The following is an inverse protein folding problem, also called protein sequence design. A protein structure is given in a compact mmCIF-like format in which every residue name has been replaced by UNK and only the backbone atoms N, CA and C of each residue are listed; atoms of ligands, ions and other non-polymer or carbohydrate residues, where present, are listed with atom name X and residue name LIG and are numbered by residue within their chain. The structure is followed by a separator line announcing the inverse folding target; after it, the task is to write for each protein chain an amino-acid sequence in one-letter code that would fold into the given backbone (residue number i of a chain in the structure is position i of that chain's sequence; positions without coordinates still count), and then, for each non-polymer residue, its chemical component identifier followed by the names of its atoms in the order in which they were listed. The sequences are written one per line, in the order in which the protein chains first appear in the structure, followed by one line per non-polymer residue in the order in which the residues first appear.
data_IF_109501764736
#
_entry.id   IF_109501764736
#
_cell.length_a   1.000
_cell.length_b   1.000
_cell.length_c   1.000
_cell.angle_alpha   90.00
_cell.angle_beta   90.00
_cell.angle_gamma   90.00
#
_symmetry.space_group_name_H-M   'P 1'
#
loop_
_entity.id
_entity.type
_entity.pdbx_description
1 polymer ?
#
# COMPACT_ATOMS: atom_id res chain seq x y z
N UNK A 1 6.44 -26.29 11.69
CA UNK A 1 5.99 -25.78 9.98
C UNK A 1 6.40 -25.92 9.46
N UNK A 2 5.77 -26.29 8.20
CA UNK A 2 6.39 -26.37 6.66
C UNK A 2 6.85 -25.45 6.25
N UNK A 3 8.41 -25.65 5.22
CA UNK A 3 9.33 -24.66 5.19
C UNK A 3 8.35 -24.00 4.13
N UNK A 4 7.99 -25.19 2.59
CA UNK A 4 6.70 -24.64 1.72
C UNK A 4 5.43 -23.83 2.20
N UNK A 5 5.15 -23.78 3.45
CA UNK A 5 4.25 -22.90 3.94
C UNK A 5 4.38 -21.50 4.25
N UNK A 6 5.75 -21.66 4.89
CA UNK A 6 6.09 -20.18 5.18
C UNK A 6 6.93 -19.19 3.82
N UNK A 7 7.07 -19.95 2.67
CA UNK A 7 7.66 -19.25 1.01
C UNK A 7 6.32 -19.06 0.60
N UNK A 8 4.93 -19.65 0.60
CA UNK A 8 3.95 -19.34 0.04
C UNK A 8 3.36 -18.37 0.41
N UNK A 9 3.55 -18.44 1.95
CA UNK A 9 3.03 -16.50 2.78
C UNK A 9 3.71 -15.41 2.64
N UNK A 10 5.17 -15.60 2.04
CA UNK A 10 5.94 -14.31 1.77
C UNK A 10 5.56 -14.12 0.47
N UNK A 11 5.71 -14.99 -0.34
CA UNK A 11 5.14 -14.30 -1.71
C UNK A 11 3.72 -14.25 -2.03
N UNK A 12 2.41 -14.45 -1.11
CA UNK A 12 1.49 -13.82 -1.03
C UNK A 12 1.32 -12.56 -0.84
N UNK A 13 2.20 -11.85 0.22
CA UNK A 13 2.26 -10.90 0.89
C UNK A 13 3.18 -9.82 -0.11
N UNK A 14 4.01 -10.36 -0.69
CA UNK A 14 4.55 -9.39 -2.10
C UNK A 14 4.37 -9.19 -3.60
N UNK A 15 3.22 -10.73 -3.37
CA UNK A 15 2.17 -10.16 -4.56
C UNK A 15 1.24 -9.06 -4.23
N UNK A 16 0.70 -9.36 -2.90
CA UNK A 16 -0.41 -7.82 -2.83
C UNK A 16 0.21 -6.75 -2.57
N UNK A 17 1.30 -6.63 -2.02
CA UNK A 17 2.43 -5.32 -2.04
C UNK A 17 2.31 -4.85 -3.81
N UNK A 18 2.64 -5.49 -4.46
CA UNK A 18 2.90 -5.02 -5.89
C UNK A 18 1.50 -4.67 -6.62
N UNK A 19 0.42 -5.25 -6.51
CA UNK A 19 -1.00 -5.31 -6.87
C UNK A 19 -1.14 -3.66 -5.76
N UNK A 20 -0.52 -3.76 -4.62
CA UNK A 20 -1.36 -2.42 -4.12
C UNK A 20 -0.70 -1.22 -4.83
N UNK A 21 0.73 -1.32 -5.05
CA UNK A 21 1.64 -0.11 -5.39
C UNK A 21 1.53 0.15 -7.05
N UNK A 22 1.05 -1.09 -7.82
CA UNK A 22 0.03 -0.69 -9.49
C UNK A 22 -1.18 0.43 -9.18
N UNK A 23 -1.95 0.13 -8.27
CA UNK A 23 -3.22 1.17 -7.65
C UNK A 23 -2.65 2.69 -7.70
N UNK A 24 -1.61 2.70 -7.05
CA UNK A 24 -0.72 3.74 -6.59
C UNK A 24 -0.25 4.88 -7.92
N UNK A 25 -0.25 3.91 -8.88
CA UNK A 25 0.24 4.55 -10.01
C UNK A 25 -0.75 5.18 -10.83
N UNK A 26 -0.78 6.78 -10.95
CA UNK A 26 -1.69 7.60 -11.49
C UNK A 26 -2.00 7.18 -13.27
N UNK A 27 -0.62 6.79 -13.49
CA UNK A 27 -1.05 6.53 -14.99
C UNK A 27 -0.26 5.36 -15.69
N UNK A 28 -0.83 4.64 -16.24
CA UNK A 28 -0.34 3.16 -16.86
C UNK A 28 -0.49 3.08 -18.11
N UNK A 29 1.15 3.39 -18.43
CA UNK A 29 0.93 3.15 -19.69
C UNK A 29 2.33 3.62 -20.69
N UNK A 30 2.25 3.83 -22.17
CA UNK A 30 3.94 4.66 -22.60
C UNK A 30 3.30 6.35 -22.66
N UNK A 31 4.07 7.24 -22.29
CA UNK A 31 4.44 8.37 -22.40
C UNK A 31 4.60 8.88 -24.02
N UNK A 32 3.08 9.76 -24.61
CA UNK A 32 3.65 10.15 -26.42
C UNK A 32 3.13 11.65 -25.93
N UNK A 33 4.14 11.95 -27.09
CA UNK A 33 4.19 13.49 -26.51
C UNK A 33 3.53 13.69 -28.26
N UNK A 34 2.36 14.67 -28.16
CA UNK A 34 1.73 15.06 -29.51
C UNK A 34 1.78 16.63 -29.55
N UNK A 35 2.25 17.09 -30.80
CA UNK A 35 2.05 18.74 -31.17
C UNK A 35 1.02 19.19 -31.91
N UNK A 36 0.32 19.84 -31.46
CA UNK A 36 -0.81 20.47 -31.95
C UNK A 36 -1.44 22.27 -31.66
N UNK A 37 -1.89 23.10 -32.87
CA UNK A 37 -1.71 24.01 -32.17
C UNK A 37 -0.90 24.82 -31.91
N UNK A 38 0.36 25.09 -32.28
CA UNK A 38 1.79 25.07 -31.82
C UNK A 38 2.44 25.11 -30.35
N UNK A 39 1.28 23.78 -29.63
CA UNK A 39 1.71 23.68 -28.46
C UNK A 39 2.39 22.04 -28.36
N UNK A 40 3.09 21.56 -27.49
CA UNK A 40 3.47 20.27 -26.95
C UNK A 40 2.32 19.49 -25.98
N UNK A 41 2.08 18.33 -26.02
CA UNK A 41 0.55 18.18 -24.89
C UNK A 41 1.22 16.31 -24.78
N UNK A 42 1.21 16.14 -23.76
CA UNK A 42 1.40 15.01 -23.15
C UNK A 42 0.30 13.72 -22.98
N UNK A 43 0.25 12.48 -23.66
CA UNK A 43 -0.41 11.70 -23.95
C UNK A 43 -0.16 10.18 -23.29
N UNK A 44 -1.12 9.70 -22.33
CA UNK A 44 -0.24 8.04 -22.03
C UNK A 44 -1.13 7.14 -23.20
N UNK A 45 -0.55 6.25 -23.69
CA UNK A 45 -0.87 5.74 -25.21
C UNK A 45 -0.66 4.16 -23.79
N UNK A 46 -2.56 2.93 -24.05
CA UNK A 46 -2.31 2.27 -23.68
C UNK A 46 -3.45 1.57 -24.76
N UNK A 47 -2.82 -0.35 -24.37
CA UNK A 47 -3.62 -1.32 -25.33
C UNK A 47 -4.71 -1.97 -24.27
N UNK A 48 -6.24 -1.47 -24.40
CA UNK A 48 -6.80 -1.70 -23.89
C UNK A 48 -8.03 -3.26 -24.78
N UNK A 49 -7.99 -4.24 -24.49
CA UNK A 49 -8.73 -5.21 -25.38
C UNK A 49 -8.68 -5.27 -26.39
N UNK A 50 -7.43 -4.90 -26.49
CA UNK A 50 -6.67 -5.13 -28.15
C UNK A 50 -7.08 -3.74 -28.88
N UNK A 51 -7.55 -2.84 -28.48
CA UNK A 51 -7.82 -1.13 -28.71
C UNK A 51 -6.54 -0.59 -28.30
N UNK A 52 -6.03 -0.02 -29.16
CA UNK A 52 -4.90 1.45 -28.43
C UNK A 52 -5.98 2.71 -28.30
N UNK A 53 -5.86 3.01 -26.88
CA UNK A 53 -6.30 4.10 -26.22
C UNK A 53 -5.11 5.38 -25.86
N UNK A 54 -5.87 6.67 -26.03
CA UNK A 54 -4.38 7.57 -25.92
C UNK A 54 -5.04 8.47 -24.79
N UNK A 55 -4.67 8.78 -23.89
CA UNK A 55 -5.37 9.97 -22.57
C UNK A 55 -4.50 10.69 -22.59
N UNK A 56 -5.14 11.67 -22.75
CA UNK A 56 -4.73 13.41 -22.32
C UNK A 56 -3.56 13.20 -20.86
N UNK A 57 -3.12 13.94 -20.76
CA UNK A 57 -2.69 13.87 -19.56
C UNK A 57 -2.64 15.03 -18.85
N UNK A 58 -1.90 16.30 -19.74
CA UNK A 58 -1.53 17.67 -19.42
C UNK A 58 -0.28 18.37 -20.67
N UNK A 59 -0.40 19.44 -20.20
CA UNK A 59 0.98 20.38 -21.28
C UNK A 59 1.77 19.75 -20.95
N UNK A 60 3.45 19.37 -21.92
CA UNK A 60 4.57 18.82 -21.98
C UNK A 60 5.36 19.91 -21.09
N UNK A 61 5.84 19.53 -20.06
CA UNK A 61 6.96 19.86 -19.53
C UNK A 61 7.72 18.54 -19.51
N UNK A 62 9.00 19.11 -18.85
CA UNK A 62 10.26 17.94 -19.14
C UNK A 62 9.78 17.23 -17.84
N UNK A 63 9.71 17.56 -16.65
CA UNK A 63 9.44 17.31 -15.34
C UNK A 63 8.09 16.33 -15.16
N UNK A 64 7.08 16.91 -15.97
CA UNK A 64 5.83 15.79 -15.94
C UNK A 64 6.11 14.82 -17.18
N UNK A 65 7.04 14.94 -18.14
CA UNK A 65 7.52 14.07 -18.76
C UNK A 65 8.21 12.94 -18.44
N UNK A 66 9.38 13.29 -17.52
CA UNK A 66 10.02 11.97 -17.11
C UNK A 66 9.61 11.94 -15.69
N UNK A 67 8.44 11.97 -15.12
CA UNK A 67 7.59 12.03 -14.19
C UNK A 67 6.90 10.30 -14.66
N UNK A 68 6.41 10.60 -15.94
CA UNK A 68 5.54 9.72 -17.05
C UNK A 68 6.47 8.74 -17.18
N UNK A 69 7.73 8.68 -17.76
CA UNK A 69 8.66 8.05 -17.62
C UNK A 69 9.01 6.43 -16.92
N UNK A 70 9.21 7.68 -15.66
CA UNK A 70 9.67 6.87 -14.52
C UNK A 70 8.31 5.88 -13.89
N UNK A 71 7.29 6.29 -13.88
CA UNK A 71 6.26 5.30 -13.55
C UNK A 71 6.15 4.14 -14.76
N UNK A 72 6.07 4.63 -16.12
CA UNK A 72 6.40 3.62 -16.94
C UNK A 72 7.42 2.27 -16.58
N UNK A 73 8.29 2.86 -16.51
CA UNK A 73 9.42 2.21 -16.23
C UNK A 73 9.45 0.96 -14.54
N UNK A 74 8.71 1.75 -13.85
CA UNK A 74 8.49 0.76 -12.50
C UNK A 74 7.11 0.07 -12.72
N UNK A 75 6.12 0.49 -13.30
CA UNK A 75 5.33 -0.13 -13.85
C UNK A 75 5.35 -1.58 -14.23
N UNK A 76 6.42 -1.57 -15.20
CA UNK A 76 7.48 -2.27 -15.88
C UNK A 76 8.22 -3.67 -14.88
N UNK A 77 8.88 -3.08 -14.22
CA UNK A 77 9.24 -3.42 -13.10
C UNK A 77 8.41 -4.30 -12.17
N UNK A 78 7.48 -3.62 -11.64
CA UNK A 78 6.62 -4.80 -10.86
C UNK A 78 5.72 -5.39 -11.69
N UNK A 79 5.33 -5.42 -12.85
CA UNK A 79 5.10 -6.87 -13.42
C UNK A 79 5.81 -7.43 -14.10
N UNK A 80 7.20 -7.42 -13.97
CA UNK A 80 8.46 -8.55 -13.94
C UNK A 80 8.03 -9.39 -12.53
N UNK A 81 8.54 -8.80 -11.73
CA UNK A 81 8.17 -9.37 -10.30
C UNK A 81 7.12 -10.06 -10.26
N UNK A 82 5.95 -9.65 -10.51
CA UNK A 82 4.31 -10.54 -10.35
C UNK A 82 4.59 -12.02 -11.12
N UNK A 83 5.20 -11.45 -12.30
CA UNK A 83 4.97 -13.02 -13.06
C UNK A 83 5.95 -13.98 -12.56
N UNK A 84 6.96 -13.38 -11.97
CA UNK A 84 7.59 -14.10 -10.87
C UNK A 84 7.34 -14.93 -10.39
N UNK A 85 6.41 -14.06 -9.05
CA UNK A 85 5.70 -14.62 -7.74
C UNK A 85 4.67 -15.57 -8.50
N UNK A 86 4.33 -15.19 -9.19
CA UNK A 86 3.19 -16.38 -10.02
C UNK A 86 3.65 -17.55 -10.22
N UNK A 87 4.89 -17.31 -11.35
CA UNK A 87 5.63 -19.21 -11.19
C UNK A 87 6.17 -19.75 -10.58
N UNK A 88 6.68 -19.09 -9.23
CA UNK A 88 6.91 -19.43 -8.39
C UNK A 88 5.52 -19.78 -7.27
N UNK A 89 4.95 -19.50 -6.81
CA UNK A 89 3.54 -20.10 -6.20
C UNK A 89 3.34 -21.19 -7.50
N UNK A 90 2.83 -21.04 -8.86
CA UNK A 90 2.70 -22.39 -9.30
C UNK A 90 3.56 -23.59 -9.14
N UNK A 91 4.66 -23.60 -9.18
CA UNK A 91 5.51 -24.19 -8.47
C UNK A 91 5.74 -24.80 -7.69
N UNK A 92 5.02 -23.94 -6.17
CA UNK A 92 5.10 -24.69 -5.29
C UNK A 92 3.25 -25.47 -4.77
N UNK A 93 2.90 -25.75 -5.98
CA UNK A 93 1.49 -26.33 -5.90
C UNK A 93 0.50 -25.31 -5.49
N UNK A 94 0.73 -23.76 -5.40
CA UNK A 94 -0.67 -23.00 -4.41
C UNK A 94 -1.89 -22.89 -5.39
N UNK A 95 -2.78 -23.03 -5.21
CA UNK A 95 -4.03 -22.78 -5.91
C UNK A 95 -4.84 -21.90 -5.22
N UNK A 96 -5.54 -21.28 -6.29
CA UNK A 96 -6.14 -19.92 -5.74
C UNK A 96 -7.82 -19.79 -5.14
N UNK A 97 -7.77 -19.66 -3.78
CA UNK A 97 -9.37 -20.02 -3.22
C UNK A 97 -9.90 -18.55 -3.60
N UNK A 98 -11.56 -18.64 -3.80
CA UNK A 98 -12.26 -17.68 -3.66
C UNK A 98 -12.39 -17.39 -2.40
N UNK A 99 -13.03 -15.84 -2.52
CA UNK A 99 -13.32 -14.91 -1.07
C UNK A 99 -14.94 -15.41 -1.59
N UNK A 100 -15.46 -15.32 0.21
CA UNK A 100 -16.44 -15.67 0.47
C UNK A 100 -17.44 -14.41 -0.03
N UNK A 101 -18.78 -14.52 -0.29
CA UNK A 101 -19.77 -13.33 -0.53
C UNK A 101 -19.68 -12.23 0.57
N UNK A 102 -19.85 -12.40 2.01
CA UNK A 102 -19.24 -11.78 2.81
C UNK A 102 -18.30 -11.10 3.14
N UNK A 103 -17.12 -11.52 2.83
CA UNK A 103 -15.99 -10.96 3.05
C UNK A 103 -15.92 -10.08 1.40
N UNK A 104 -16.38 -10.42 0.28
CA UNK A 104 -16.26 -9.15 -0.93
C UNK A 104 -17.45 -8.67 -0.56
N UNK A 105 -18.68 -8.59 0.45
CA UNK A 105 -19.10 -7.27 0.53
C UNK A 105 -18.62 -6.47 1.54
N UNK A 106 -18.05 -7.14 2.81
CA UNK A 106 -17.29 -6.02 3.93
C UNK A 106 -15.48 -4.96 3.00
N UNK A 107 -15.31 -5.79 2.21
CA UNK A 107 -13.99 -5.23 1.35
C UNK A 107 -14.93 -4.42 0.62
N UNK A 108 -15.47 -3.91 -0.29
CA UNK A 108 -16.41 -3.08 -0.75
C UNK A 108 -17.07 -2.04 0.13
N UNK A 109 -17.80 -2.20 1.30
CA UNK A 109 -17.74 -1.07 2.37
C UNK A 109 -16.30 -0.59 2.87
N UNK A 110 -15.27 -1.47 3.19
CA UNK A 110 -14.22 -0.81 3.57
C UNK A 110 -13.68 -0.04 2.41
N UNK A 111 -13.26 -0.70 1.33
CA UNK A 111 -13.28 0.48 0.24
C UNK A 111 -13.90 1.64 -0.12
N UNK A 112 -15.52 1.46 -0.08
CA UNK A 112 -16.32 2.88 0.35
C UNK A 112 -16.15 3.65 1.31
N UNK A 113 -15.29 3.43 2.43
CA UNK A 113 -14.82 4.48 3.27
C UNK A 113 -13.38 4.35 3.48
N UNK A 114 -12.70 3.94 2.49
CA UNK A 114 -10.95 4.45 2.54
C UNK A 114 -10.72 5.47 3.03
N UNK A 115 -11.62 6.89 2.15
CA UNK A 115 -10.89 8.06 2.09
C UNK A 115 -11.10 8.96 3.59
N UNK A 116 -12.29 8.58 3.93
CA UNK A 116 -12.73 8.75 5.56
C UNK A 116 -11.58 8.37 6.47
N UNK A 117 -11.59 6.68 6.15
CA UNK A 117 -10.70 6.12 7.50
C UNK A 117 -9.22 6.72 7.07
N UNK A 118 -8.50 6.83 6.29
CA UNK A 118 -7.66 7.61 5.59
C UNK A 118 -7.28 8.54 6.23
N UNK A 119 -8.30 10.13 6.31
CA UNK A 119 -8.10 11.28 6.73
C UNK A 119 -8.42 11.06 8.15
N UNK A 120 -9.37 10.40 8.96
CA UNK A 120 -9.38 10.04 10.23
C UNK A 120 -7.84 9.28 10.69
N UNK A 121 -7.77 8.48 10.11
CA UNK A 121 -5.96 8.43 10.73
C UNK A 121 -4.58 9.61 10.74
N UNK A 122 -4.97 10.25 9.20
CA UNK A 122 -4.18 10.94 9.33
C UNK A 122 -4.05 12.20 10.49
N UNK A 123 -5.71 12.53 11.21
CA UNK A 123 -5.49 13.19 11.81
C UNK A 123 -4.91 12.86 13.15
N UNK A 124 -5.23 11.59 13.39
CA UNK A 124 -4.79 10.95 14.66
C UNK A 124 -3.05 11.09 14.86
N UNK A 125 -2.87 10.50 13.41
CA UNK A 125 -1.00 10.74 13.70
C UNK A 125 -0.88 12.42 13.58
N UNK A 126 -1.65 13.69 13.80
CA UNK A 126 -0.80 14.67 13.81
C UNK A 126 -0.57 15.45 12.08
N UNK A 127 -1.20 14.87 11.10
CA UNK A 127 -1.30 15.31 9.92
C UNK A 127 -1.84 16.50 9.86
N UNK A 128 -1.39 17.94 9.33
CA UNK A 128 -2.38 18.95 9.54
C UNK A 128 -3.28 19.10 8.04
N UNK A 129 -4.07 18.31 7.84
CA UNK A 129 -4.88 18.65 6.62
C UNK A 129 -6.46 18.33 6.90
N UNK A 130 -6.88 19.12 5.99
CA UNK A 130 -8.27 18.62 5.67
C UNK A 130 -8.95 17.41 5.10
N UNK A 131 -10.35 17.12 5.12
CA UNK A 131 -10.87 15.95 4.38
C UNK A 131 -10.98 16.34 2.34
N UNK A 132 -10.97 17.37 2.07
CA UNK A 132 -10.89 17.78 0.93
C UNK A 132 -9.53 17.39 0.65
N UNK A 133 -8.31 17.92 0.87
CA UNK A 133 -6.83 17.69 0.75
C UNK A 133 -6.89 16.29 0.61
N UNK A 134 -7.43 15.79 2.06
CA UNK A 134 -7.05 14.25 1.89
C UNK A 134 -7.60 13.42 0.78
N UNK A 135 -8.64 13.78 -0.04
CA UNK A 135 -9.42 13.51 -0.76
C UNK A 135 -9.05 13.69 -2.64
N UNK A 136 -8.12 15.00 -2.39
CA UNK A 136 -7.35 15.19 -3.81
C UNK A 136 -6.09 14.97 -3.93
N UNK A 137 -5.32 14.30 -2.29
CA UNK A 137 -4.18 13.37 -2.74
C UNK A 137 -4.41 12.06 -3.26
N UNK A 138 -5.64 11.67 -2.62
CA UNK A 138 -6.26 10.34 -2.45
C UNK A 138 -6.37 9.81 -4.09
N UNK A 139 -6.89 11.40 -5.12
CA UNK A 139 -7.46 11.33 -5.69
C UNK A 139 -6.10 11.79 -7.01
N UNK A 140 -5.01 11.66 -6.90
CA UNK A 140 -4.06 12.51 -7.18
C UNK A 140 -3.91 13.84 -8.18
N UNK A 141 -4.66 14.68 -7.80
CA UNK A 141 -5.08 16.52 -8.15
C UNK A 141 -4.33 17.12 -7.19
N UNK A 142 -4.04 18.16 -8.13
CA UNK A 142 -2.85 19.19 -7.30
C UNK A 142 -3.57 19.88 -6.26
N UNK A 143 -2.38 19.79 -5.18
CA UNK A 143 -2.85 19.93 -3.87
C UNK A 143 -2.28 21.13 -3.55
N UNK A 144 -2.50 22.09 -2.53
CA UNK A 144 -2.01 23.34 -2.45
C UNK A 144 -2.01 23.75 -0.48
N UNK A 145 -0.76 24.02 0.18
CA UNK A 145 -0.82 24.34 1.49
C UNK A 145 -0.62 23.11 2.11
N UNK A 146 -0.03 21.83 2.20
CA UNK A 146 0.09 20.60 2.50
C UNK A 146 1.61 20.43 2.62
N UNK A 147 2.07 20.01 3.14
CA UNK A 147 4.36 19.50 3.01
C UNK A 147 4.05 18.48 2.76
N UNK A 148 5.01 18.18 1.85
CA UNK A 148 5.26 16.96 1.24
C UNK A 148 5.13 15.62 1.87
N UNK A 149 5.84 15.98 3.07
CA UNK A 149 6.15 14.88 3.98
C UNK A 149 4.52 14.62 4.18
N UNK A 150 3.74 15.34 4.78
CA UNK A 150 2.40 15.04 4.86
C UNK A 150 1.37 14.28 3.61
N UNK A 151 1.53 14.65 2.87
CA UNK A 151 0.84 14.31 1.46
C UNK A 151 1.57 12.39 1.51
N UNK A 152 3.24 12.46 1.61
CA UNK A 152 3.80 11.69 1.43
C UNK A 152 3.12 10.31 2.79
N UNK A 153 2.89 11.02 3.52
CA UNK A 153 2.34 9.90 4.97
C UNK A 153 0.93 9.32 4.65
N UNK A 154 0.14 10.38 3.86
CA UNK A 154 -1.01 10.09 3.68
C UNK A 154 -0.93 9.19 2.13
N UNK A 155 -0.23 9.23 1.51
CA UNK A 155 -0.12 8.15 0.28
C UNK A 155 1.02 6.92 0.76
N UNK A 156 1.22 6.95 1.98
CA UNK A 156 1.61 5.32 2.65
C UNK A 156 0.33 4.52 3.28
N UNK A 157 -0.75 5.47 4.24
CA UNK A 157 -1.79 4.71 4.55
C UNK A 157 -2.51 4.48 3.28
N UNK A 158 -2.74 5.15 2.14
CA UNK A 158 -3.27 4.40 1.03
C UNK A 158 -2.74 3.20 0.56
N UNK A 159 -1.46 3.35 0.48
CA UNK A 159 -0.73 2.09 0.34
C UNK A 159 -0.65 0.78 1.10
N UNK A 160 -1.20 0.88 2.64
CA UNK A 160 -1.24 -0.23 3.59
C UNK A 160 -2.78 0.01 3.19
N UNK A 161 -3.88 0.47 3.11
CA UNK A 161 -5.15 0.11 3.01
C UNK A 161 -5.43 -0.90 1.67
N UNK A 162 -4.61 -0.32 0.52
CA UNK A 162 -4.66 -0.95 -0.53
C UNK A 162 -3.74 -2.51 -0.18
N UNK A 163 -3.17 -2.70 0.19
CA UNK A 163 -2.56 -3.62 0.69
C UNK A 163 -3.48 -4.87 1.33
N UNK A 164 -3.62 -4.03 2.43
CA UNK A 164 -4.57 -4.75 3.73
C UNK A 164 -5.71 -5.58 2.88
N UNK A 165 -6.20 -4.78 1.40
CA UNK A 165 -7.85 -5.26 1.17
C UNK A 165 -7.46 -5.82 -0.34
N UNK A 166 -6.32 -6.83 -0.36
CA UNK A 166 -5.87 -7.30 -1.49
C UNK A 166 -6.18 -9.08 -0.82
N UNK A 167 -6.80 -9.54 -1.94
CA UNK A 167 -6.78 -11.37 -2.06
C UNK A 167 -6.56 -11.86 -0.83
N UNK A 168 -5.05 -11.85 -1.45
CA UNK A 168 -3.92 -12.70 -0.91
C UNK A 168 -3.28 -12.24 1.08
N UNK A 169 -3.94 -11.05 1.13
CA UNK A 169 -3.56 -10.49 2.55
C UNK A 169 -4.74 -11.51 3.48
N UNK A 170 -5.68 -11.19 2.76
CA UNK A 170 -7.06 -11.60 3.54
C UNK A 170 -7.34 -13.05 3.73
N UNK A 171 -6.61 -13.80 2.91
CA UNK A 171 -6.54 -15.07 2.56
C UNK A 171 -5.24 -15.65 3.51
N UNK A 172 -4.44 -14.88 3.84
CA UNK A 172 -3.05 -15.19 4.89
C UNK A 172 -3.59 -15.32 5.86
N UNK A 173 -2.93 -15.88 7.12
CA UNK A 173 -2.91 -16.00 8.67
C UNK A 173 -2.04 -14.23 8.54
N UNK A 174 -3.00 -13.62 10.03
CA UNK A 174 -2.44 -12.40 10.30
C UNK A 174 -1.36 -13.30 11.38
N UNK A 175 -0.22 -12.38 11.50
CA UNK A 175 0.95 -12.81 12.62
C UNK A 175 2.21 -11.76 12.54
N UNK A 176 3.05 -12.15 13.17
CA UNK A 176 3.59 -10.70 13.47
C UNK A 176 4.44 -10.27 12.00
N UNK A 177 4.88 -11.12 10.89
CA UNK A 177 5.15 -10.78 9.70
C UNK A 177 4.37 -10.25 8.88
N UNK A 178 3.12 -10.03 8.77
CA UNK A 178 2.07 -9.23 7.91
C UNK A 178 1.64 -7.83 9.14
N UNK A 179 2.23 -7.91 10.54
CA UNK A 179 1.52 -6.89 11.00
C UNK A 179 2.72 -5.81 11.01
N UNK A 180 4.24 -6.25 10.80
CA UNK A 180 5.64 -5.69 10.56
C UNK A 180 5.54 -5.59 9.19
N UNK A 181 4.69 -5.94 8.15
CA UNK A 181 4.74 -5.19 6.68
C UNK A 181 3.99 -4.01 6.60
N UNK A 182 2.81 -4.17 7.12
CA UNK A 182 2.08 -3.16 7.09
C UNK A 182 2.69 -2.24 7.75
N UNK A 183 3.20 -2.25 9.38
CA UNK A 183 3.91 -0.88 9.81
C UNK A 183 5.33 -0.52 8.97
N UNK A 184 5.92 -1.34 8.18
CA UNK A 184 6.42 -0.83 6.83
C UNK A 184 6.11 0.12 5.82
N UNK A 185 5.29 -0.54 5.29
CA UNK A 185 4.34 0.44 4.17
C UNK A 185 4.16 1.39 4.93
N UNK A 186 3.89 1.94 6.05
CA UNK A 186 3.08 3.23 6.50
C UNK A 186 4.59 3.85 7.00
N UNK A 187 5.47 3.49 7.44
CA UNK A 187 6.75 4.43 7.02
C UNK A 187 7.48 4.24 6.32
N UNK A 188 6.91 3.64 5.15
CA UNK A 188 8.01 3.76 3.99
C UNK A 188 8.15 5.68 3.94
N UNK A 189 9.66 5.61 3.17
CA UNK A 189 10.50 7.09 3.27
C UNK A 189 10.69 7.72 4.50
N UNK A 190 10.19 7.33 5.64
CA UNK A 190 10.56 8.19 6.89
C UNK A 190 11.34 6.93 7.84
N UNK A 191 11.68 6.03 7.54
CA UNK A 191 12.62 4.68 8.84
C UNK A 191 12.98 4.01 7.58
N UNK A 192 14.07 3.77 7.62
CA UNK A 192 14.96 2.94 7.18
C UNK A 192 15.05 1.14 7.56
N UNK A 193 14.24 1.64 8.75
CA UNK A 193 14.15 0.28 9.64
C UNK A 193 12.48 0.04 9.61
N UNK A 194 12.01 0.25 8.83
CA UNK A 194 9.91 0.53 9.30
C UNK A 194 9.50 -0.76 9.24
N UNK A 195 8.63 -1.12 10.29
CA UNK A 195 8.62 -2.37 10.47
C UNK A 195 9.08 -3.40 11.46
N UNK A 196 10.07 -2.69 11.90
CA UNK A 196 11.00 -3.15 13.13
C UNK A 196 10.20 -3.10 14.16
N UNK A 197 11.07 -3.90 15.28
CA UNK A 197 11.06 -3.47 17.02
C UNK A 197 11.55 -3.09 17.03
N UNK A 198 11.80 -1.75 17.40
CA UNK A 198 12.70 -0.46 18.64
C UNK A 198 13.99 -0.80 18.89
N UNK A 199 14.68 -0.64 18.61
CA UNK A 199 16.02 -1.05 19.71
C UNK A 199 16.45 0.39 20.34
N UNK A 200 15.57 1.17 20.06
CA UNK A 200 15.70 2.77 21.08
C UNK A 200 14.68 2.53 21.97
N UNK A 201 14.98 3.86 23.06
CA UNK A 201 14.19 4.18 24.18
C UNK A 201 13.20 5.27 23.66
N UNK A 202 12.10 5.17 23.78
CA UNK A 202 11.13 6.54 22.81
C UNK A 202 10.55 7.03 24.44
N UNK A 203 10.15 8.00 24.57
CA UNK A 203 9.28 9.19 25.14
C UNK A 203 8.00 9.52 24.85
N UNK A 204 7.30 9.35 25.87
CA UNK A 204 5.66 9.72 25.41
C UNK A 204 5.36 10.91 25.77
N UNK A 205 5.02 12.15 24.97
CA UNK A 205 4.68 13.68 25.34
C UNK A 205 3.76 13.69 26.40
N UNK A 206 3.98 14.80 27.20
CA UNK A 206 3.14 14.95 28.42
C UNK A 206 3.65 13.70 29.57
N UNK A 207 4.18 12.93 29.93
CA UNK A 207 4.64 11.84 30.63
C UNK A 207 6.05 11.71 30.68
N UNK A 208 6.50 11.62 32.17
CA UNK A 208 7.90 11.04 32.80
C UNK A 208 8.14 9.74 32.27
N UNK A 209 6.68 8.40 31.94
CA UNK A 209 7.22 7.47 32.32
C UNK A 209 8.08 7.32 30.54
N UNK A 210 8.77 6.06 30.75
CA UNK A 210 10.16 5.61 29.72
C UNK A 210 9.52 4.20 29.33
N UNK A 211 8.66 4.17 28.14
CA UNK A 211 8.57 2.19 28.04
C UNK A 211 9.99 1.94 27.89
N UNK A 212 9.86 0.37 28.76
CA UNK A 212 10.93 -0.13 28.00
C UNK A 212 11.26 -1.01 26.91
N UNK A 213 12.55 -1.21 25.87
CA UNK A 213 12.97 -1.22 24.86
C UNK A 213 12.18 -3.00 25.16
N UNK A 214 10.80 -3.32 23.80
CA UNK A 214 10.72 -4.99 24.22
C UNK A 214 12.00 -5.68 23.06
N UNK A 215 11.74 -6.66 24.13
CA UNK A 215 12.25 -8.15 23.07
C UNK A 215 11.87 -8.30 21.93
N UNK A 216 12.05 -8.86 20.64
CA UNK A 216 11.61 -9.31 19.30
C UNK A 216 10.72 -10.64 19.69
N UNK A 217 11.22 -11.42 20.59
CA UNK A 217 10.78 -12.97 20.82
C UNK A 217 9.40 -12.70 22.24
N UNK A 218 9.47 -11.56 22.52
CA UNK A 218 8.70 -11.59 23.69
C UNK A 218 7.14 -10.86 22.62
N UNK A 219 7.21 -9.85 21.96
CA UNK A 219 6.48 -9.33 20.99
C UNK A 219 5.68 -10.32 19.87
N UNK A 220 7.06 -11.37 19.72
CA UNK A 220 5.99 -12.08 18.81
C UNK A 220 5.01 -13.52 19.04
N UNK A 221 5.39 -13.77 20.46
CA UNK A 221 4.95 -14.43 21.57
C UNK A 221 3.72 -13.81 21.94
N UNK A 222 3.64 -12.85 22.30
CA UNK A 222 2.28 -11.85 22.58
C UNK A 222 1.40 -11.75 21.91
N UNK A 223 2.13 -11.33 20.37
CA UNK A 223 0.85 -11.51 19.13
C UNK A 223 0.19 -13.08 19.33
N UNK A 224 1.24 -13.42 19.23
CA UNK A 224 0.99 -14.81 18.24
C UNK A 224 -0.30 -15.57 20.38
N UNK A 225 0.02 -15.34 21.30
CA UNK A 225 -0.88 -15.46 22.43
C UNK A 225 -2.41 -14.93 21.81
N UNK A 226 -2.24 -13.24 21.67
CA UNK A 226 -3.42 -13.04 20.96
C UNK A 226 -4.19 -12.92 20.02
N UNK A 227 -3.94 -13.93 18.96
CA UNK A 227 -3.91 -14.68 17.56
C UNK A 227 -4.76 -15.68 18.09
N UNK A 228 -4.26 -16.44 18.75
CA UNK A 228 -4.87 -18.03 19.29
C UNK A 228 -5.84 -17.79 20.57
N UNK A 229 -5.83 -16.56 21.20
CA UNK A 229 -7.20 -16.47 22.27
C UNK A 229 -8.94 -16.48 21.50
N UNK A 230 -9.58 -17.64 21.82
CA UNK A 230 -10.31 -17.12 21.28
C UNK A 230 -11.70 -16.24 21.94
N UNK A 231 -11.21 -15.06 21.05
CA UNK A 231 -11.87 -13.09 20.98
C UNK A 231 -12.64 -13.31 19.90
N UNK A 232 -13.52 -12.53 20.24
CA UNK A 232 -14.39 -11.75 19.22
C UNK A 232 -13.12 -10.80 18.49
N UNK A 233 -13.44 -10.30 17.20
CA UNK A 233 -12.85 -9.28 16.13
C UNK A 233 -12.46 -8.18 17.65
N UNK A 234 -13.29 -7.84 18.17
CA UNK A 234 -13.30 -5.94 18.77
C UNK A 234 -12.64 -6.54 19.66
N UNK A 235 -12.37 -7.94 20.71
CA UNK A 235 -11.55 -7.85 21.72
C UNK A 235 -9.87 -8.40 21.45
N UNK A 236 -9.73 -8.68 20.44
CA UNK A 236 -8.26 -8.97 19.54
C UNK A 236 -7.81 -7.80 19.21
N UNK A 237 -8.44 -6.78 18.79
CA UNK A 237 -8.09 -5.41 18.07
C UNK A 237 -7.83 -4.13 19.34
N UNK A 238 -8.47 -4.45 20.70
CA UNK A 238 -8.23 -3.87 22.05
C UNK A 238 -7.06 -4.42 22.65
#
# INVERSE_FOLDING_TARGET
MDISYCEIQELLRSRADFHARLKLMPYDGTPEVKESGGGKYLYIRKCLNGKLTSTYVGVYTEELYNLLLRNAMEIRIINRELRQVEKELTRLGYLENNLSKEVIINIDFARANMKSNIYDQAVLEGIATSYMQTEEILDNQKISGITASDVQKILNLKHAWEFILDKDVLMSKTDYYLLSHIAKLINESFFNQGGRIRGIPVSIGGSSYIPPIPSESDVKDRINEIITEDLSPIETAI
#
